data_IF_934837055977
#
_entry.id   IF_934837055977
#
_cell.length_a   1.000
_cell.length_b   1.000
_cell.length_c   1.000
_cell.angle_alpha   90.00
_cell.angle_beta   90.00
_cell.angle_gamma   90.00
#
_symmetry.space_group_name_H-M   'P 1'
#
loop_
_entity.id
_entity.type
_entity.pdbx_description
1 polymer ?
#
# COMPACT_ATOMS: atom_id res chain seq x y z
N UNK A 1 0.41 11.56 -23.04
CA UNK A 1 0.20 10.96 -22.35
C UNK A 1 0.64 9.01 -22.56
N UNK A 2 0.87 9.12 -23.42
CA UNK A 2 1.31 7.54 -23.89
C UNK A 2 2.77 7.53 -23.19
N UNK A 3 3.62 8.35 -23.32
CA UNK A 3 4.96 8.14 -22.66
C UNK A 3 4.80 8.09 -21.22
N UNK A 4 3.97 8.95 -20.72
CA UNK A 4 4.27 8.88 -19.35
C UNK A 4 3.22 7.46 -18.53
N UNK A 5 2.71 7.17 -19.40
CA UNK A 5 1.69 5.27 -18.85
C UNK A 5 3.52 4.28 -19.27
N UNK A 6 3.35 4.66 -20.25
CA UNK A 6 5.04 3.40 -19.98
C UNK A 6 5.96 4.10 -19.00
N UNK A 7 6.34 4.98 -18.61
CA UNK A 7 7.07 5.46 -17.55
C UNK A 7 6.32 4.85 -16.31
N UNK A 8 5.47 5.35 -15.99
CA UNK A 8 4.98 4.88 -14.95
C UNK A 8 4.88 2.69 -14.70
N UNK A 9 4.47 2.43 -15.94
CA UNK A 9 4.55 1.24 -15.60
C UNK A 9 5.65 0.42 -15.74
N UNK A 10 6.70 1.23 -16.06
CA UNK A 10 8.14 0.67 -16.03
C UNK A 10 8.81 1.11 -14.63
N UNK A 11 8.33 1.96 -13.81
CA UNK A 11 8.76 2.39 -12.14
C UNK A 11 8.24 1.13 -11.13
N UNK A 12 7.02 0.58 -11.60
CA UNK A 12 6.59 -0.29 -10.73
C UNK A 12 6.56 -1.93 -11.11
N UNK A 13 7.29 -1.87 -12.34
CA UNK A 13 8.26 -3.28 -12.72
C UNK A 13 7.32 -3.87 -13.74
N UNK A 14 6.37 -3.11 -14.30
CA UNK A 14 5.19 -4.06 -14.96
C UNK A 14 5.04 -3.42 -16.46
N UNK A 15 6.48 -3.20 -16.60
CA UNK A 15 6.11 -2.86 -18.35
C UNK A 15 5.68 -3.69 -19.54
N UNK A 16 6.45 -5.00 -18.85
CA UNK A 16 6.07 -6.18 -19.97
C UNK A 16 4.65 -6.65 -19.51
N UNK A 17 3.57 -6.60 -19.13
CA UNK A 17 2.55 -6.01 -19.67
C UNK A 17 1.53 -5.60 -19.91
N UNK A 18 2.07 -4.40 -20.45
CA UNK A 18 1.35 -3.37 -21.37
C UNK A 18 0.43 -3.84 -22.56
N UNK A 19 0.61 -4.62 -23.05
CA UNK A 19 0.18 -5.29 -24.51
C UNK A 19 -0.87 -6.50 -23.88
N UNK A 20 -1.09 -6.78 -22.58
CA UNK A 20 -1.66 -7.95 -22.06
C UNK A 20 -2.95 -7.68 -21.40
N UNK A 21 -3.75 -8.84 -21.90
CA UNK A 21 -5.48 -8.29 -21.80
C UNK A 21 -5.37 -8.53 -19.79
N UNK A 22 -6.34 -8.26 -19.00
CA UNK A 22 -6.63 -8.65 -17.97
C UNK A 22 -6.66 -9.78 -17.28
N UNK A 23 -7.23 -10.74 -18.18
CA UNK A 23 -7.21 -12.00 -17.88
C UNK A 23 -5.91 -12.78 -17.95
N UNK A 24 -4.43 -12.14 -18.21
CA UNK A 24 -3.63 -12.63 -18.50
C UNK A 24 -2.34 -12.01 -17.85
N UNK A 25 -3.16 -11.22 -16.26
CA UNK A 25 -2.32 -10.84 -15.47
C UNK A 25 -2.19 -11.38 -14.03
N UNK A 26 -1.09 -11.25 -12.81
CA UNK A 26 -1.70 -11.54 -11.79
C UNK A 26 -2.23 -10.63 -10.86
N UNK A 27 -2.39 -11.04 -10.00
CA UNK A 27 -3.45 -9.87 -9.26
C UNK A 27 -2.26 -8.59 -8.38
N UNK A 28 -1.19 -9.73 -8.03
CA UNK A 28 -0.23 -8.03 -7.94
C UNK A 28 0.08 -7.01 -9.13
N UNK A 29 -0.02 -7.99 -9.86
CA UNK A 29 -0.28 -6.94 -11.74
C UNK A 29 -1.15 -6.08 -11.73
N UNK A 30 -2.32 -6.66 -11.29
CA UNK A 30 -3.71 -5.56 -11.17
C UNK A 30 -3.54 -4.58 -10.41
N UNK A 31 -3.09 -4.70 -9.36
CA UNK A 31 -3.02 -3.88 -8.32
C UNK A 31 -2.02 -2.48 -8.36
N UNK A 32 -0.62 -3.35 -8.54
CA UNK A 32 -0.12 -1.99 -9.23
C UNK A 32 -0.13 -1.62 -10.67
N UNK A 33 -0.85 -2.25 -11.51
CA UNK A 33 -1.58 -1.49 -13.04
C UNK A 33 -2.48 0.15 -12.28
N UNK A 34 -3.19 -0.60 -11.31
CA UNK A 34 -3.96 0.39 -10.58
C UNK A 34 -3.45 1.48 -9.76
N UNK A 35 -2.20 1.34 -9.31
CA UNK A 35 -1.68 2.21 -8.54
C UNK A 35 -0.74 3.18 -9.52
N UNK A 36 -0.66 2.52 -10.55
CA UNK A 36 0.21 3.08 -12.04
C UNK A 36 -0.99 4.12 -12.53
N UNK A 37 -2.54 3.76 -12.75
CA UNK A 37 -3.31 4.40 -12.97
C UNK A 37 -3.47 5.77 -12.23
N UNK A 38 -3.90 5.57 -10.97
CA UNK A 38 -4.18 6.87 -10.15
C UNK A 38 -2.65 7.91 -10.21
N UNK A 39 -1.69 7.26 -10.56
CA UNK A 39 -0.76 8.35 -10.61
C UNK A 39 -0.87 9.35 -12.08
N UNK A 40 -1.23 8.76 -12.84
CA UNK A 40 -1.40 9.53 -14.04
C UNK A 40 -2.11 11.02 -14.08
N UNK A 41 -2.59 11.35 -13.21
CA UNK A 41 -2.59 12.92 -13.44
C UNK A 41 -2.09 13.64 -12.31
N UNK A 42 -0.78 13.18 -11.47
CA UNK A 42 0.09 13.76 -10.61
C UNK A 42 -0.75 13.84 -9.40
N UNK A 43 -1.32 13.12 -8.95
CA UNK A 43 -2.42 13.16 -7.85
C UNK A 43 -1.48 13.79 -6.35
N UNK A 44 -2.37 14.42 -5.47
CA UNK A 44 -0.88 14.70 -4.11
C UNK A 44 -1.59 13.96 -3.05
N UNK A 45 -2.52 13.18 -3.37
CA UNK A 45 -2.70 11.72 -2.39
C UNK A 45 -3.53 11.17 -3.05
N UNK A 46 -3.26 9.75 -2.87
CA UNK A 46 -3.99 8.57 -3.08
C UNK A 46 -4.53 7.91 -2.15
N UNK A 47 -5.66 7.62 -2.54
CA UNK A 47 -6.61 6.46 -1.69
C UNK A 47 -6.42 5.69 -1.82
N UNK A 48 -6.21 4.48 -1.10
CA UNK A 48 -5.94 2.77 -1.39
C UNK A 48 -7.09 2.05 -0.09
N UNK A 49 -7.87 1.37 -0.44
CA UNK A 49 -8.59 0.77 0.06
C UNK A 49 -8.32 -0.87 0.18
N UNK A 50 -7.89 -1.68 1.38
CA UNK A 50 -7.38 -3.05 1.13
C UNK A 50 -6.33 -3.16 -0.22
N UNK A 51 -5.40 -2.31 -0.13
CA UNK A 51 -4.81 -2.70 -1.62
C UNK A 51 -4.11 -3.70 -1.68
N UNK A 52 -3.63 -4.58 -0.91
CA UNK A 52 -3.15 -5.58 -0.74
C UNK A 52 -4.10 -7.24 -0.91
N UNK A 53 -5.71 -6.69 -0.20
CA UNK A 53 -6.24 -7.51 0.09
C UNK A 53 -6.33 -9.17 -1.28
N UNK A 54 -6.35 -10.31 -0.62
CA UNK A 54 -6.30 -11.76 -1.27
C UNK A 54 -4.81 -12.07 -2.07
N UNK A 55 -4.05 -10.95 -1.72
CA UNK A 55 -2.27 -11.40 -2.29
C UNK A 55 -1.81 -11.88 -1.45
N UNK A 56 -0.78 -13.00 -1.92
CA UNK A 56 0.02 -13.64 -1.39
C UNK A 56 1.48 -12.74 -0.81
N UNK A 57 2.48 -12.84 0.31
CA UNK A 57 3.15 -12.04 0.71
C UNK A 57 4.14 -11.53 -0.29
N UNK A 58 4.64 -11.84 -1.46
CA UNK A 58 5.59 -11.50 -2.21
C UNK A 58 4.53 -10.13 -2.94
N UNK A 59 3.55 -10.40 -3.68
CA UNK A 59 2.43 -9.69 -4.36
C UNK A 59 2.47 -8.40 -3.40
N UNK A 60 1.91 -8.50 -2.46
CA UNK A 60 1.83 -7.48 -1.03
C UNK A 60 3.01 -6.89 -1.33
N UNK A 61 4.32 -7.27 -0.97
CA UNK A 61 5.69 -6.79 -0.88
C UNK A 61 5.21 -5.41 -2.14
N UNK A 62 5.38 -6.75 -3.33
CA UNK A 62 5.34 -5.71 -4.74
C UNK A 62 4.40 -4.46 -4.61
N UNK A 63 3.17 -4.61 -4.53
CA UNK A 63 2.42 -3.54 -4.17
C UNK A 63 2.31 -2.52 -3.15
N UNK A 64 2.84 -2.58 -2.11
CA UNK A 64 3.87 -1.74 -1.12
C UNK A 64 4.43 -0.90 -1.52
N UNK A 65 5.55 -1.51 -2.28
CA UNK A 65 6.63 -0.91 -3.02
C UNK A 65 6.19 0.04 -3.60
N UNK A 66 5.69 -0.61 -4.62
CA UNK A 66 4.56 0.56 -5.75
C UNK A 66 4.25 1.92 -4.75
N UNK A 67 3.28 1.97 -3.65
CA UNK A 67 3.64 2.88 -3.25
C UNK A 67 4.34 3.84 -2.17
N UNK A 68 5.28 3.22 -2.05
CA UNK A 68 6.64 3.95 -1.41
C UNK A 68 7.50 4.42 -2.49
N UNK A 69 7.61 3.79 -3.65
CA UNK A 69 8.29 4.55 -4.85
C UNK A 69 7.24 5.79 -5.45
N UNK A 70 6.11 5.52 -5.48
CA UNK A 70 5.22 6.74 -5.24
C UNK A 70 5.55 8.12 -4.70
N UNK A 71 5.55 7.64 -3.15
CA UNK A 71 5.96 8.70 -3.05
C UNK A 71 7.29 9.20 -2.77
N UNK A 72 8.30 8.50 -2.72
CA UNK A 72 9.71 8.82 -2.95
C UNK A 72 10.13 9.93 -4.00
N UNK A 73 9.44 9.37 -5.31
CA UNK A 73 9.90 9.70 -6.51
C UNK A 73 8.61 10.71 -6.66
N UNK A 74 7.53 10.54 -6.37
CA UNK A 74 6.58 11.46 -7.41
C UNK A 74 5.76 12.58 -6.05
N UNK A 75 6.25 12.34 -5.06
CA UNK A 75 6.19 12.85 -3.79
C UNK A 75 4.72 13.54 -3.32
N UNK A 76 3.79 12.08 -3.90
CA UNK A 76 2.56 11.65 -3.58
C UNK A 76 2.50 11.06 -1.93
N UNK A 77 1.16 11.31 -1.39
CA UNK A 77 0.89 10.75 -0.10
C UNK A 77 -0.27 9.19 -0.13
N UNK A 78 -0.03 8.57 0.18
CA UNK A 78 -0.95 7.76 0.51
C UNK A 78 -1.47 7.44 1.50
N UNK A 79 -3.05 7.74 1.35
CA UNK A 79 -3.87 6.94 2.99
C UNK A 79 -4.50 5.99 2.36
N UNK A 80 -3.83 5.11 3.21
CA UNK A 80 -4.49 3.78 3.29
C UNK A 80 -5.28 2.79 4.59
N UNK A 81 -6.43 2.22 4.34
CA UNK A 81 -7.04 1.46 4.61
C UNK A 81 -7.08 -0.08 4.85
N UNK A 82 -6.78 -1.04 6.00
CA UNK A 82 -6.41 -2.15 5.67
C UNK A 82 -6.40 -2.75 7.40
N UNK A 83 -6.96 -3.88 7.36
CA UNK A 83 -6.80 -4.93 8.13
C UNK A 83 -5.17 -5.40 8.60
N UNK A 84 -4.40 -5.33 7.28
CA UNK A 84 -3.64 -6.35 7.15
C UNK A 84 -2.39 -5.28 8.06
N UNK A 85 -1.74 -5.98 9.45
CA UNK A 85 -0.21 -5.00 10.13
C UNK A 85 0.83 -5.37 9.54
N UNK A 86 0.44 -6.01 8.76
CA UNK A 86 1.90 -6.34 7.53
C UNK A 86 2.00 -4.74 6.72
N UNK A 87 0.93 -4.97 6.34
CA UNK A 87 0.67 -3.51 5.06
C UNK A 87 1.12 -2.31 6.03
N UNK A 88 0.13 -2.22 7.30
CA UNK A 88 0.77 -0.78 7.79
C UNK A 88 1.94 -0.90 8.54
N UNK A 89 2.95 -1.76 8.67
CA UNK A 89 4.16 -2.00 9.07
C UNK A 89 4.94 -1.14 8.19
N UNK A 90 4.71 -1.00 6.94
CA UNK A 90 5.39 -0.32 6.33
C UNK A 90 5.04 1.31 5.75
N UNK A 91 4.03 1.96 6.89
CA UNK A 91 3.50 3.18 6.92
C UNK A 91 4.26 4.30 7.64
N UNK A 92 4.39 5.41 7.57
CA UNK A 92 4.95 6.03 8.37
C UNK A 92 4.07 6.49 9.50
N UNK A 93 2.64 6.20 9.72
CA UNK A 93 1.52 6.71 10.79
C UNK A 93 0.69 5.71 10.69
N UNK A 94 0.27 5.28 11.62
CA UNK A 94 -1.05 4.45 11.70
C UNK A 94 -1.88 4.84 12.55
N UNK A 95 -3.00 5.07 12.34
CA UNK A 95 -4.24 5.49 13.42
C UNK A 95 -5.00 4.02 13.28
N UNK A 96 -5.05 3.57 14.53
CA UNK A 96 -6.04 2.67 15.04
C UNK A 96 -7.10 2.69 15.00
N UNK A 97 -8.51 1.96 14.55
CA UNK A 97 -9.74 2.45 14.90
C UNK A 97 -10.44 1.24 15.70
N UNK A 98 -11.52 1.78 16.45
CA UNK A 98 -12.11 0.88 16.75
C UNK A 98 -13.59 1.54 17.60
N UNK A 99 -14.69 0.54 16.83
CA UNK A 99 -15.87 0.86 17.26
C UNK A 99 -16.06 2.36 16.89
N UNK A 100 -15.70 2.32 15.55
CA UNK A 100 -15.99 3.58 14.56
C UNK A 100 -15.22 5.20 15.10
N UNK A 101 -14.01 5.25 16.34
CA UNK A 101 -13.79 5.71 16.81
C UNK A 101 -12.22 5.21 16.95
N UNK A 102 -11.13 6.49 16.73
CA UNK A 102 -9.72 6.51 17.18
C UNK A 102 -9.52 5.87 18.54
N UNK A 103 -9.22 4.67 18.35
CA UNK A 103 -8.05 3.96 19.41
C UNK A 103 -7.30 4.52 20.30
N UNK A 104 -6.15 4.73 19.14
CA UNK A 104 -4.41 4.98 19.19
C UNK A 104 -4.11 5.38 17.94
N UNK A 105 -2.93 5.95 18.11
CA UNK A 105 -2.11 6.39 16.90
C UNK A 105 -0.61 5.80 17.24
N UNK A 106 0.11 5.26 16.30
CA UNK A 106 1.18 4.77 16.41
C UNK A 106 2.30 5.55 15.20
N UNK A 107 3.92 5.81 15.89
CA UNK A 107 4.62 6.58 14.64
C UNK A 107 5.84 5.60 14.39
N UNK A 108 5.71 5.58 12.89
CA UNK A 108 7.45 4.85 12.61
C UNK A 108 8.32 5.72 12.47
N UNK A 109 9.13 4.85 13.65
CA UNK A 109 10.53 5.29 13.82
C UNK A 109 12.02 5.04 12.85
N UNK A 110 11.43 4.57 12.08
CA UNK A 110 12.59 3.88 11.02
C UNK A 110 13.07 2.60 11.01
N UNK A 111 12.47 1.76 11.86
CA UNK A 111 12.43 0.21 12.29
C UNK A 111 11.53 -0.20 11.82
N UNK A 112 10.77 -1.04 10.69
CA UNK A 112 9.62 -1.27 10.49
C UNK A 112 9.25 -2.98 11.07
N UNK A 113 10.21 -3.30 11.62
CA UNK A 113 10.36 -4.80 12.27
C UNK A 113 9.83 -3.99 13.51
N UNK A 114 10.01 -3.60 14.12
CA UNK A 114 10.36 -2.41 15.63
C UNK A 114 8.39 -2.15 15.59
N UNK A 115 8.31 -1.52 14.56
CA UNK A 115 6.85 -0.85 14.07
C UNK A 115 5.84 -2.12 14.24
N UNK A 116 6.24 -3.20 13.82
CA UNK A 116 4.94 -4.01 13.38
C UNK A 116 4.83 -4.82 14.45
N UNK A 117 6.06 -5.60 15.58
CA UNK A 117 5.56 -5.81 16.63
C UNK A 117 4.77 -4.95 17.60
N UNK A 118 5.21 -2.93 17.59
CA UNK A 118 4.07 -2.44 18.50
C UNK A 118 2.64 -2.09 17.83
N UNK A 119 2.45 -3.11 16.92
CA UNK A 119 1.27 -2.85 15.71
C UNK A 119 0.56 -3.82 16.56
N UNK A 120 1.42 -5.32 16.12
CA UNK A 120 0.47 -6.36 17.07
C UNK A 120 0.13 -6.38 18.30
N UNK A 121 1.44 -5.55 19.05
CA UNK A 121 0.95 -5.48 20.39
C UNK A 121 -0.48 -4.80 20.37
N UNK A 122 -0.53 -3.73 20.12
CA UNK A 122 -1.90 -2.78 20.26
C UNK A 122 -2.87 -3.79 19.69
N UNK A 123 -3.40 -4.65 19.18
CA UNK A 123 -3.99 -5.19 17.88
C UNK A 123 -4.52 -6.70 19.01
N UNK A 124 -3.79 -6.97 19.85
CA UNK A 124 -3.71 -8.08 20.87
C UNK A 124 -4.35 -7.10 22.56
N UNK A 125 -3.96 -5.96 22.47
CA UNK A 125 -4.69 -5.38 23.79
C UNK A 125 -6.24 -4.83 23.12
N UNK A 126 -6.36 -4.98 22.19
CA UNK A 126 -7.67 -4.14 21.59
C UNK A 126 -8.79 -5.70 21.42
N UNK A 127 -8.05 -6.63 21.19
CA UNK A 127 -9.24 -7.81 21.38
C UNK A 127 -8.97 -8.62 22.11
N UNK A 128 -8.25 -8.47 23.25
CA UNK A 128 -7.77 -8.92 24.75
C UNK A 128 -8.26 -8.43 25.60
N UNK A 129 -8.94 -6.94 25.69
CA UNK A 129 -9.93 -6.28 26.44
C UNK A 129 -11.24 -6.40 26.81
N UNK A 130 -11.70 -7.94 25.93
CA UNK A 130 -12.49 -7.87 25.64
C UNK A 130 -12.79 -9.28 26.88
#
# INVERSE_FOLDING_TARGET
MEKKAKGLLKMFGIAEIANKFPAEISGGQKQRTAVARALMNDPFLILADEPTGNLDSRSSEAVIGAFLEAQKKLNATTFMVTHDSFSASYCDRVIVMKDGTVYTELVNKGDRKAFLEELLDVLRDLNGGE
#
